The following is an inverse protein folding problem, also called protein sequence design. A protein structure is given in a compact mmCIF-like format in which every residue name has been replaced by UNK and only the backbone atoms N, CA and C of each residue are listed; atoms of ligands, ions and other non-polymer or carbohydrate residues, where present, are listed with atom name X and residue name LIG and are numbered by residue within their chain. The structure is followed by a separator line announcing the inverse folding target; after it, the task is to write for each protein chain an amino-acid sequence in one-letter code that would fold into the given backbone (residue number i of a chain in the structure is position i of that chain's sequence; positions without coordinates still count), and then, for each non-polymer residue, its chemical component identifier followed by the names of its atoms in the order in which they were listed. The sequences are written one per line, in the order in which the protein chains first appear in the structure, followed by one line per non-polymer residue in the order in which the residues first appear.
data_IF_382086112502
#
_entry.id   IF_382086112502
#
_cell.length_a   1.000
_cell.length_b   1.000
_cell.length_c   1.000
_cell.angle_alpha   90.00
_cell.angle_beta   90.00
_cell.angle_gamma   90.00
#
_symmetry.space_group_name_H-M   'P 1'
#
loop_
_entity.id
_entity.type
_entity.pdbx_description
1 polymer ?
#
# COMPACT_ATOMS: atom_id res chain seq x y z
N UNK A 1 14.47 50.62 -78.96
CA UNK A 1 13.33 49.54 -77.68
C UNK A 1 11.84 49.46 -78.89
N UNK A 2 11.56 48.32 -78.85
CA UNK A 2 10.40 48.05 -79.67
C UNK A 2 9.42 48.54 -78.42
N UNK A 3 8.37 49.16 -78.60
CA UNK A 3 7.63 49.39 -77.80
C UNK A 3 6.39 48.40 -78.09
N UNK A 4 6.17 47.36 -76.95
CA UNK A 4 4.92 46.21 -77.29
C UNK A 4 3.90 46.69 -76.77
N UNK A 5 2.73 47.62 -77.30
CA UNK A 5 1.47 48.57 -77.27
C UNK A 5 0.41 47.40 -76.43
N UNK A 6 1.24 45.99 -76.11
CA UNK A 6 0.22 45.11 -75.20
C UNK A 6 0.48 44.30 -73.99
N UNK A 7 1.56 44.37 -73.72
CA UNK A 7 3.14 43.74 -72.70
C UNK A 7 3.71 44.62 -72.19
N UNK A 8 3.25 45.58 -71.23
CA UNK A 8 4.16 46.39 -70.38
C UNK A 8 5.25 45.22 -69.44
N UNK A 9 6.31 44.68 -69.59
CA UNK A 9 6.73 43.58 -68.57
C UNK A 9 7.23 44.40 -67.88
N UNK A 10 7.65 45.25 -67.46
CA UNK A 10 7.84 46.03 -66.56
C UNK A 10 7.02 46.26 -65.48
N UNK A 11 5.77 47.08 -65.58
CA UNK A 11 4.55 46.63 -65.06
C UNK A 11 4.64 45.84 -64.34
N UNK A 12 3.98 44.67 -65.12
CA UNK A 12 4.03 42.57 -65.07
C UNK A 12 5.43 42.37 -63.79
N UNK A 13 6.60 43.05 -63.64
CA UNK A 13 7.57 42.19 -62.57
C UNK A 13 6.89 43.39 -61.85
N UNK A 14 6.85 44.26 -61.64
CA UNK A 14 6.46 45.80 -60.80
C UNK A 14 5.48 45.02 -60.02
N UNK A 15 4.14 44.73 -61.00
CA UNK A 15 3.15 43.94 -60.01
C UNK A 15 3.50 42.58 -58.95
N UNK A 16 4.43 41.67 -59.91
CA UNK A 16 4.88 40.54 -59.22
C UNK A 16 5.28 40.58 -58.05
N UNK A 17 6.32 41.96 -58.03
CA UNK A 17 7.03 42.64 -57.06
C UNK A 17 6.15 43.18 -55.47
N UNK A 18 5.17 43.60 -55.71
CA UNK A 18 4.04 43.92 -54.79
C UNK A 18 3.38 42.86 -54.35
N UNK A 19 3.02 42.00 -54.82
CA UNK A 19 2.31 40.62 -54.43
C UNK A 19 3.05 40.10 -53.57
N UNK A 20 4.52 39.60 -53.90
CA UNK A 20 5.55 38.87 -53.38
C UNK A 20 5.54 40.07 -51.74
N UNK A 21 5.74 41.25 -52.02
CA UNK A 21 6.12 41.77 -50.80
C UNK A 21 4.68 41.93 -49.44
N UNK A 22 3.58 42.31 -50.67
CA UNK A 22 2.34 42.09 -49.67
C UNK A 22 1.71 40.58 -48.48
N UNK A 23 2.17 39.26 -49.62
CA UNK A 23 2.15 38.19 -48.95
C UNK A 23 3.36 37.97 -47.51
N UNK A 24 4.96 38.96 -47.88
CA UNK A 24 5.44 38.83 -46.79
C UNK A 24 4.97 39.54 -45.86
N UNK A 25 4.75 40.97 -46.20
CA UNK A 25 4.33 42.06 -44.66
C UNK A 25 2.88 41.07 -44.17
N UNK A 26 1.84 40.22 -45.25
CA UNK A 26 0.75 39.75 -44.16
C UNK A 26 1.69 38.68 -42.96
N UNK A 27 2.36 38.06 -43.56
CA UNK A 27 3.09 36.55 -42.96
C UNK A 27 4.00 37.22 -41.58
N UNK A 28 4.80 38.60 -42.11
CA UNK A 28 5.56 39.27 -40.65
C UNK A 28 4.49 39.89 -39.84
N UNK A 29 3.40 40.35 -40.26
CA UNK A 29 1.95 41.09 -39.40
C UNK A 29 1.69 39.70 -38.59
N UNK A 30 1.24 38.31 -39.41
CA UNK A 30 0.55 37.48 -38.39
C UNK A 30 1.72 36.82 -37.32
N UNK A 31 2.97 36.65 -37.68
CA UNK A 31 4.01 36.61 -37.00
C UNK A 31 4.10 37.35 -36.10
N UNK A 32 3.71 38.75 -36.00
CA UNK A 32 3.80 39.82 -34.90
C UNK A 32 3.08 39.81 -33.79
N UNK A 33 1.72 39.49 -34.26
CA UNK A 33 0.40 39.13 -33.91
C UNK A 33 0.02 38.52 -32.63
N UNK A 34 1.14 37.07 -33.49
CA UNK A 34 0.85 35.57 -32.85
C UNK A 34 1.72 35.79 -31.62
N UNK A 35 3.22 36.43 -31.90
CA UNK A 35 4.11 36.36 -31.32
C UNK A 35 4.54 34.64 -31.41
N UNK A 36 4.59 34.04 -32.89
CA UNK A 36 5.05 33.01 -33.06
C UNK A 36 5.84 32.74 -33.93
N UNK A 37 6.63 32.28 -34.52
CA UNK A 37 7.50 32.17 -35.96
C UNK A 37 6.59 30.84 -36.72
N UNK A 38 6.13 29.85 -36.00
CA UNK A 38 5.04 28.55 -36.42
C UNK A 38 3.70 29.31 -36.15
N UNK A 39 2.91 29.39 -37.06
CA UNK A 39 1.88 29.89 -36.77
C UNK A 39 0.57 28.86 -37.13
N UNK A 40 1.23 28.15 -38.09
CA UNK A 40 1.09 27.08 -38.77
C UNK A 40 1.50 26.00 -39.68
N UNK A 41 0.97 25.04 -40.02
CA UNK A 41 1.74 23.79 -40.49
C UNK A 41 2.24 23.76 -41.94
N UNK A 42 1.68 25.17 -42.58
CA UNK A 42 1.98 25.63 -43.55
C UNK A 42 2.97 26.38 -44.07
N UNK A 43 3.53 26.54 -42.68
CA UNK A 43 4.84 27.60 -42.73
C UNK A 43 6.04 26.80 -42.40
N UNK A 44 5.69 25.75 -41.27
CA UNK A 44 6.59 24.52 -41.29
C UNK A 44 6.08 23.52 -40.55
N UNK A 45 5.58 22.42 -41.65
CA UNK A 45 5.09 21.30 -40.72
C UNK A 45 5.41 20.28 -40.33
N UNK A 46 7.25 20.48 -40.25
CA UNK A 46 8.59 19.70 -39.61
C UNK A 46 8.73 20.37 -38.13
N UNK A 47 8.49 21.31 -38.13
CA UNK A 47 8.58 22.16 -36.99
C UNK A 47 7.47 22.02 -35.70
N UNK A 48 6.08 22.29 -36.54
CA UNK A 48 5.03 22.35 -36.01
C UNK A 48 4.78 21.21 -35.23
N UNK A 49 4.98 19.48 -36.35
CA UNK A 49 5.17 18.46 -35.31
C UNK A 49 6.36 18.38 -34.45
N UNK A 50 7.30 18.45 -33.83
CA UNK A 50 8.13 18.97 -32.84
C UNK A 50 7.71 19.66 -31.70
N UNK A 51 7.11 20.70 -32.25
CA UNK A 51 6.32 21.58 -31.11
C UNK A 51 5.73 21.00 -30.58
N UNK A 52 4.58 20.51 -31.22
CA UNK A 52 3.14 19.53 -30.50
C UNK A 52 3.91 18.41 -29.94
N UNK A 53 4.97 17.77 -30.33
CA UNK A 53 5.39 16.14 -29.57
C UNK A 53 5.92 17.40 -28.25
N UNK A 54 7.01 18.43 -27.99
CA UNK A 54 7.59 19.11 -27.08
C UNK A 54 6.16 19.30 -25.94
N UNK A 55 5.22 19.94 -26.63
CA UNK A 55 4.42 20.67 -25.72
C UNK A 55 3.52 19.36 -25.09
N UNK A 56 3.37 18.06 -25.75
CA UNK A 56 2.47 17.01 -25.20
C UNK A 56 3.44 16.45 -24.25
N UNK A 57 4.77 16.91 -24.16
CA UNK A 57 6.39 15.68 -23.30
C UNK A 57 5.63 16.97 -21.99
N UNK A 58 6.01 18.24 -22.84
CA UNK A 58 5.89 19.29 -20.95
C UNK A 58 4.65 18.76 -20.35
N UNK A 59 3.18 18.96 -21.03
CA UNK A 59 2.30 18.48 -20.21
C UNK A 59 2.04 17.01 -19.81
N UNK A 60 2.40 16.14 -20.18
CA UNK A 60 2.49 14.87 -19.66
C UNK A 60 4.01 14.66 -18.37
N UNK A 61 4.74 15.41 -18.49
CA UNK A 61 6.21 15.72 -17.49
C UNK A 61 5.39 16.67 -16.23
N UNK A 62 4.40 17.78 -16.66
CA UNK A 62 3.78 18.44 -15.55
C UNK A 62 2.85 17.61 -14.58
N UNK A 63 1.76 16.80 -15.68
CA UNK A 63 1.29 15.76 -14.73
C UNK A 63 1.98 14.59 -13.63
N UNK A 64 2.68 14.27 -14.84
CA UNK A 64 3.81 13.23 -13.91
C UNK A 64 4.19 13.92 -12.59
N UNK A 65 4.87 14.84 -12.88
CA UNK A 65 5.06 15.79 -11.08
C UNK A 65 4.44 15.91 -10.35
N UNK A 66 2.94 16.21 -10.54
CA UNK A 66 1.77 16.13 -9.85
C UNK A 66 1.69 14.82 -9.15
N UNK A 67 1.67 13.56 -10.22
CA UNK A 67 1.56 12.54 -9.64
C UNK A 67 2.77 11.59 -8.82
N UNK A 68 3.44 12.24 -9.01
CA UNK A 68 4.95 12.02 -7.85
C UNK A 68 4.55 12.68 -6.23
N UNK A 69 4.09 13.93 -6.31
CA UNK A 69 4.04 14.45 -5.06
C UNK A 69 2.29 13.63 -4.77
N UNK A 70 1.31 13.27 -5.18
CA UNK A 70 0.74 12.06 -4.70
C UNK A 70 1.22 11.31 -3.99
N UNK A 71 2.26 10.40 -5.01
CA UNK A 71 2.43 9.44 -4.22
C UNK A 71 3.93 9.75 -3.10
N UNK A 72 4.52 10.75 -2.66
CA UNK A 72 5.05 11.18 -1.45
C UNK A 72 3.96 10.74 -1.08
N UNK A 73 2.99 12.18 -0.76
CA UNK A 73 2.28 12.29 -0.02
C UNK A 73 1.43 10.62 0.73
N UNK A 74 1.23 10.24 -0.24
CA UNK A 74 0.25 8.85 0.19
C UNK A 74 1.94 7.95 1.01
N UNK A 75 3.32 7.86 0.80
CA UNK A 75 4.26 7.35 1.26
C UNK A 75 4.57 8.25 2.79
N UNK A 76 4.32 9.43 2.93
CA UNK A 76 4.34 9.98 4.30
C UNK A 76 2.73 9.82 5.11
N UNK A 77 1.62 9.15 4.62
CA UNK A 77 0.79 9.08 5.24
C UNK A 77 0.78 7.56 5.55
N UNK A 78 1.52 6.95 5.02
CA UNK A 78 2.34 5.67 5.25
C UNK A 78 3.28 4.99 6.40
N UNK A 79 3.79 6.16 6.48
CA UNK A 79 4.83 6.24 7.48
C UNK A 79 4.48 6.73 8.58
N UNK A 80 3.72 7.54 8.88
CA UNK A 80 2.63 8.61 9.72
C UNK A 80 2.21 7.06 10.79
N UNK A 81 1.71 6.35 9.92
CA UNK A 81 0.36 4.90 10.51
C UNK A 81 1.77 4.24 10.90
N UNK A 82 2.51 3.75 10.26
CA UNK A 82 3.49 3.26 10.70
C UNK A 82 4.29 3.47 11.90
N UNK A 83 4.53 4.48 12.10
CA UNK A 83 5.43 5.10 13.37
C UNK A 83 4.19 4.80 14.96
N UNK A 84 2.96 4.84 14.58
CA UNK A 84 1.90 4.84 15.10
C UNK A 84 2.13 2.90 15.65
N UNK A 85 1.90 2.63 14.49
CA UNK A 85 2.28 1.18 14.83
C UNK A 85 3.39 0.27 15.57
N UNK A 86 4.29 1.13 15.65
CA UNK A 86 5.89 0.95 16.29
C UNK A 86 5.72 1.15 17.49
N UNK A 87 5.13 2.69 18.24
CA UNK A 87 5.17 3.03 18.91
C UNK A 87 4.23 1.86 20.09
N UNK A 88 2.93 1.50 18.97
CA UNK A 88 1.86 0.52 20.21
C UNK A 88 2.75 -1.15 20.36
N UNK A 89 3.75 -1.07 19.30
CA UNK A 89 4.44 -2.39 19.22
C UNK A 89 5.56 -2.55 20.67
N UNK A 90 6.07 -1.24 20.53
CA UNK A 90 6.99 -0.86 21.48
C UNK A 90 6.66 -0.87 22.83
N UNK A 91 5.41 -0.35 22.71
CA UNK A 91 4.64 -0.83 24.39
C UNK A 91 4.07 -2.22 24.71
N UNK A 92 3.76 -2.82 23.81
CA UNK A 92 3.53 -4.17 23.87
C UNK A 92 4.85 -5.01 24.79
N UNK A 93 5.74 -4.67 23.83
CA UNK A 93 6.96 -5.34 24.60
C UNK A 93 7.65 -4.70 25.81
N UNK A 94 7.15 -3.88 26.36
CA UNK A 94 7.31 -3.12 27.81
C UNK A 94 6.71 -3.82 28.64
N UNK A 95 5.37 -3.74 28.10
CA UNK A 95 4.74 -4.53 28.80
C UNK A 95 4.89 -6.57 28.49
N UNK A 96 5.12 -6.96 28.08
CA UNK A 96 5.38 -8.25 27.93
C UNK A 96 6.82 -8.44 28.87
N UNK A 97 7.39 -7.74 28.96
CA UNK A 97 8.73 -7.69 29.81
C UNK A 97 8.47 -7.49 31.55
N UNK A 98 7.57 -6.19 31.26
CA UNK A 98 6.92 -5.77 32.91
C UNK A 98 6.17 -7.73 33.33
N UNK A 99 5.29 -8.02 32.65
CA UNK A 99 4.97 -9.00 32.80
C UNK A 99 5.88 -10.32 33.14
N UNK A 100 6.38 -11.12 32.63
CA UNK A 100 7.97 -11.58 32.45
C UNK A 100 8.34 -11.55 34.06
N UNK A 101 7.98 -10.16 34.65
CA UNK A 101 8.80 -10.18 35.86
C UNK A 101 7.56 -11.29 37.16
N UNK A 102 8.48 -11.92 37.73
CA UNK A 102 7.71 -12.77 38.43
C UNK A 102 6.91 -12.28 39.79
N UNK A 103 7.01 -10.96 40.35
CA UNK A 103 6.83 -9.85 41.32
C UNK A 103 5.20 -9.96 40.93
N UNK A 104 4.66 -9.84 40.06
CA UNK A 104 3.09 -9.12 39.51
C UNK A 104 2.28 -10.18 40.16
N UNK A 105 1.17 -10.15 40.78
CA UNK A 105 -0.20 -10.93 41.23
C UNK A 105 -1.17 -10.93 40.19
N UNK A 106 -1.97 -12.27 39.74
CA UNK A 106 -2.52 -12.37 38.58
C UNK A 106 -3.48 -11.57 38.36
N UNK A 107 -4.02 -10.36 38.92
CA UNK A 107 -4.40 -9.33 38.92
C UNK A 107 -3.50 -8.24 38.00
N UNK A 108 -2.74 -8.18 38.58
CA UNK A 108 -1.87 -7.17 37.67
C UNK A 108 -1.48 -7.72 35.88
N UNK A 109 -1.44 -9.35 36.10
CA UNK A 109 -1.32 -9.65 34.79
C UNK A 109 -2.39 -9.59 33.73
N UNK A 110 -3.57 -9.93 34.44
CA UNK A 110 -4.30 -9.38 34.01
C UNK A 110 -4.96 -7.88 33.43
N UNK A 111 -4.19 -7.21 33.80
CA UNK A 111 -4.61 -5.73 33.49
C UNK A 111 -3.43 -5.23 32.32
N UNK A 112 -2.22 -6.47 32.75
CA UNK A 112 -1.70 -5.94 31.70
C UNK A 112 -1.94 -5.87 30.16
N UNK A 113 -2.72 -7.70 30.06
CA UNK A 113 -3.30 -8.31 29.39
C UNK A 113 -4.67 -7.54 28.59
N UNK A 114 -5.10 -6.61 29.68
CA UNK A 114 -6.30 -5.83 28.73
C UNK A 114 -5.52 -5.01 28.19
N UNK A 115 -4.28 -4.21 28.54
CA UNK A 115 -3.47 -2.83 28.25
C UNK A 115 -3.23 -3.12 26.91
N UNK A 116 -2.46 -4.80 26.97
CA UNK A 116 -2.07 -5.34 25.38
C UNK A 116 -2.64 -5.67 24.52
N UNK A 117 -4.02 -5.88 24.37
CA UNK A 117 -5.15 -6.06 23.94
C UNK A 117 -5.65 -4.99 23.09
N UNK A 118 -5.69 -3.70 24.29
CA UNK A 118 -6.08 -2.47 23.74
C UNK A 118 -5.40 -1.68 22.66
N UNK A 119 -4.06 -2.11 22.90
CA UNK A 119 -2.90 -1.42 22.08
C UNK A 119 -3.06 -2.48 20.78
N UNK A 120 -2.96 -3.90 20.30
CA UNK A 120 -3.32 -4.67 19.51
C UNK A 120 -4.84 -3.85 18.92
N UNK A 121 -5.63 -3.76 19.51
CA UNK A 121 -7.06 -2.83 18.91
C UNK A 121 -6.76 -1.65 18.08
N UNK A 122 -5.79 -1.22 18.95
CA UNK A 122 -5.31 0.25 18.04
C UNK A 122 -4.33 0.13 16.67
N UNK A 123 -3.59 -0.80 16.85
CA UNK A 123 -2.78 -1.53 15.66
C UNK A 123 -3.99 -1.85 14.34
N UNK A 124 -5.25 -2.74 14.87
CA UNK A 124 -5.76 -2.85 13.86
C UNK A 124 -6.80 -1.94 13.51
N UNK A 125 -6.99 -0.93 14.47
CA UNK A 125 -7.69 0.31 13.72
C UNK A 125 -7.26 1.28 13.01
N UNK A 126 -5.75 1.29 13.18
CA UNK A 126 -4.66 2.58 12.81
C UNK A 126 -4.56 1.65 10.95
N UNK A 127 -4.88 0.05 11.43
CA UNK A 127 -4.53 -0.41 9.67
C UNK A 127 -5.47 -0.57 8.67
N UNK A 128 -6.57 -0.06 9.56
CA UNK A 128 -7.52 -0.83 8.71
C UNK A 128 -8.42 0.95 8.47
N UNK A 129 -8.07 2.09 9.26
CA UNK A 129 -8.70 3.07 9.32
C UNK A 129 -7.64 4.12 8.56
N UNK A 130 -6.47 3.87 8.09
CA UNK A 130 -5.44 4.69 7.12
C UNK A 130 -5.84 4.64 6.08
N UNK A 131 -5.99 5.74 5.45
CA UNK A 131 -6.22 6.03 3.84
C UNK A 131 -5.52 7.42 3.77
N UNK A 132 -5.31 7.04 1.85
CA UNK A 132 -4.99 7.98 1.50
C UNK A 132 -5.76 8.15 -0.18
N UNK A 133 -6.68 9.33 -0.69
CA UNK A 133 -7.71 9.48 -1.36
C UNK A 133 -8.54 8.51 -1.63
N UNK A 134 -9.45 7.61 -0.21
CA UNK A 134 -10.40 6.70 -0.46
C UNK A 134 -9.70 5.27 -0.53
N UNK A 135 -8.18 5.35 -0.93
CA UNK A 135 -7.36 3.89 -0.49
C UNK A 135 -6.88 3.78 0.74
N UNK A 136 -7.18 2.66 1.13
CA UNK A 136 -6.17 2.18 2.44
C UNK A 136 -5.09 1.52 1.86
N UNK A 137 -4.05 2.27 3.07
CA UNK A 137 -2.64 1.92 2.63
C UNK A 137 -1.53 0.52 3.31
N UNK A 138 -2.57 0.36 4.48
CA UNK A 138 -2.02 -0.79 5.55
C UNK A 138 -2.62 -1.76 5.63
N UNK A 139 -4.23 -2.02 4.96
CA UNK A 139 -5.06 -2.99 5.35
C UNK A 139 -5.32 -4.15 4.36
N UNK A 140 -4.23 -4.20 3.11
CA UNK A 140 -4.24 -5.24 2.33
C UNK A 140 -2.97 -5.14 1.28
N UNK A 141 -2.39 -6.43 1.23
CA UNK A 141 -1.11 -6.20 0.09
C UNK A 141 -1.53 -5.80 -1.25
N UNK A 142 -0.90 -4.67 -1.75
CA UNK A 142 -1.51 -4.07 -3.18
C UNK A 142 -0.22 -3.69 -3.52
N UNK A 143 0.02 -3.50 -4.49
CA UNK A 143 0.85 -2.48 -5.16
C UNK A 143 0.27 -1.33 -6.00
N UNK A 144 0.65 -0.05 -5.73
CA UNK A 144 -0.20 0.71 -6.35
C UNK A 144 1.68 1.71 -7.34
N UNK A 145 0.86 1.75 -8.59
CA UNK A 145 1.44 2.01 -9.99
C UNK A 145 1.75 3.65 -10.14
N UNK A 146 2.34 4.33 -9.68
CA UNK A 146 2.18 5.82 -10.03
C UNK A 146 2.94 6.61 -11.28
N UNK A 147 2.60 6.48 -12.37
CA UNK A 147 2.95 7.34 -13.42
C UNK A 147 3.59 8.41 -13.50
N UNK A 148 5.40 8.60 -13.45
CA UNK A 148 6.14 9.64 -13.45
C UNK A 148 6.98 10.25 -14.25
N UNK A 149 6.41 9.68 -15.47
CA UNK A 149 7.07 10.08 -16.78
C UNK A 149 5.95 10.22 -17.50
N UNK A 150 6.20 11.35 -19.27
CA UNK A 150 5.07 11.33 -20.05
C UNK A 150 5.29 10.12 -21.23
N UNK A 151 6.03 9.26 -21.03
CA UNK A 151 5.67 7.87 -21.85
C UNK A 151 5.52 6.77 -20.65
N UNK A 152 4.67 5.91 -21.52
CA UNK A 152 4.13 4.34 -21.52
C UNK A 152 4.86 3.64 -20.84
N UNK A 153 5.02 3.29 -19.48
CA UNK A 153 5.42 2.19 -18.75
C UNK A 153 6.79 3.23 -17.59
N UNK A 154 6.73 4.33 -17.85
CA UNK A 154 7.34 5.02 -16.61
C UNK A 154 6.70 5.51 -15.41
N UNK A 155 6.84 4.32 -15.07
CA UNK A 155 5.75 4.05 -13.36
C UNK A 155 7.08 3.64 -12.44
N UNK A 156 6.67 3.92 -11.17
CA UNK A 156 6.74 3.70 -9.76
C UNK A 156 6.14 2.99 -9.26
N UNK A 157 6.33 1.71 -8.83
CA UNK A 157 5.27 1.23 -7.57
C UNK A 157 5.92 0.82 -6.56
N UNK A 158 4.58 1.40 -5.57
CA UNK A 158 4.99 1.56 -4.00
C UNK A 158 4.12 0.52 -3.49
N UNK A 159 4.80 -0.36 -3.03
CA UNK A 159 4.24 -1.85 -2.30
C UNK A 159 3.27 -1.29 -1.16
N UNK A 160 2.41 -1.49 -0.61
CA UNK A 160 1.57 -1.69 0.51
C UNK A 160 1.69 -2.38 0.89
N UNK A 161 1.45 -3.36 2.03
CA UNK A 161 1.38 -4.79 2.60
C UNK A 161 0.54 -4.23 3.95
N UNK A 162 -0.06 -5.43 3.94
CA UNK A 162 -1.70 -5.31 5.36
C UNK A 162 -0.17 -5.51 6.83
N UNK A 163 -0.38 -4.77 7.54
CA UNK A 163 0.13 -4.78 8.94
C UNK A 163 -1.10 -4.73 9.71
N UNK A 164 -1.22 -5.89 10.71
CA UNK A 164 -2.48 -5.74 11.92
C UNK A 164 -1.76 -7.10 12.88
N UNK A 165 -2.49 -7.12 13.55
CA UNK A 165 -2.54 -7.81 14.94
C UNK A 165 -2.05 -9.46 13.93
N UNK A 166 -2.80 -9.89 13.36
CA UNK A 166 -2.52 -11.40 12.64
C UNK A 166 -1.44 -11.18 11.62
N UNK A 167 -0.77 -10.50 10.86
CA UNK A 167 -0.21 -10.69 9.56
C UNK A 167 1.02 -10.38 11.05
N UNK A 168 1.17 -9.76 12.30
CA UNK A 168 2.26 -9.67 12.90
C UNK A 168 2.45 -10.65 13.78
N UNK A 169 1.59 -11.78 13.78
CA UNK A 169 1.90 -13.20 14.76
C UNK A 169 1.10 -12.28 16.22
N UNK A 170 0.42 -11.56 16.47
CA UNK A 170 0.26 -11.49 17.78
C UNK A 170 -1.53 -11.39 18.33
N UNK A 171 -2.11 -11.63 17.18
CA UNK A 171 -3.63 -12.49 17.34
C UNK A 171 -3.65 -13.81 18.43
N UNK A 172 -3.97 -13.35 19.88
CA UNK A 172 -3.92 -14.44 20.94
C UNK A 172 -3.10 -14.78 21.95
N UNK A 173 -2.05 -13.24 21.19
CA UNK A 173 -0.81 -12.93 22.50
C UNK A 173 -1.43 -12.64 23.62
N UNK A 174 -1.22 -13.52 24.74
CA UNK A 174 -1.34 -13.18 26.27
C UNK A 174 0.14 -13.76 27.02
N UNK A 175 0.25 -12.74 28.20
CA UNK A 175 0.99 -12.71 29.36
C UNK A 175 0.49 -13.39 30.56
N UNK A 176 -0.72 -13.66 30.91
CA UNK A 176 -0.96 -14.28 31.84
C UNK A 176 -0.96 -15.79 31.48
N UNK A 177 0.45 -16.38 31.74
CA UNK A 177 0.45 -17.78 31.74
C UNK A 177 -0.53 -18.68 30.72
N UNK A 178 0.21 -19.51 30.39
CA UNK A 178 -0.68 -20.65 29.33
C UNK A 178 -1.97 -20.63 29.50
N UNK A 179 -2.95 -20.30 28.50
CA UNK A 179 -4.36 -20.42 28.19
C UNK A 179 -4.99 -21.32 29.52
N UNK A 180 -6.40 -21.19 30.30
CA UNK A 180 -6.76 -22.07 31.49
C UNK A 180 -6.88 -23.30 30.57
N UNK A 181 -5.90 -24.23 30.38
CA UNK A 181 -6.29 -25.84 29.93
C UNK A 181 -7.40 -26.56 30.74
N UNK A 182 -8.53 -25.86 30.35
CA UNK A 182 -9.05 -27.39 31.35
C UNK A 182 -9.06 -28.89 30.61
N UNK A 183 -9.43 -29.66 31.81
CA UNK A 183 -8.86 -30.76 31.45
C UNK A 183 -10.38 -31.57 30.61
N UNK A 184 -9.74 -31.73 29.63
CA UNK A 184 -10.92 -32.43 28.69
C UNK A 184 -11.44 -32.94 29.03
N UNK A 185 -13.33 -32.85 29.31
CA UNK A 185 -14.22 -34.28 29.12
C UNK A 185 -14.34 -34.43 27.95
N UNK A 186 -13.78 -36.06 27.83
CA UNK A 186 -13.78 -36.82 26.93
C UNK A 186 -15.05 -37.91 27.06
N UNK A 187 -16.15 -38.04 25.67
CA UNK A 187 -17.46 -38.32 25.75
C UNK A 187 -16.45 -39.56 25.05
N UNK A 188 -16.79 -40.70 25.21
CA UNK A 188 -17.30 -41.86 24.18
C UNK A 188 -18.32 -41.90 23.54
N UNK A 189 -18.25 -42.76 22.49
CA UNK A 189 -19.53 -42.69 21.02
C UNK A 189 -20.62 -43.05 21.63
N UNK A 190 -20.75 -43.31 22.83
CA UNK A 190 -22.24 -44.15 23.69
C UNK A 190 -22.72 -42.75 24.49
N UNK A 191 -21.74 -41.54 24.58
CA UNK A 191 -22.34 -40.31 25.43
C UNK A 191 -21.99 -40.62 26.78
N UNK A 192 -20.86 -41.29 26.68
CA UNK A 192 -20.54 -41.92 28.34
C UNK A 192 -19.00 -41.23 28.53
N UNK A 193 -19.10 -40.20 30.33
CA UNK A 193 -17.15 -39.27 30.39
C UNK A 193 -16.67 -40.84 30.54
N UNK A 194 -15.55 -40.38 29.94
CA UNK A 194 -14.04 -40.76 29.65
C UNK A 194 -13.21 -40.20 30.65
N UNK A 195 -12.78 -40.97 31.80
CA UNK A 195 -12.60 -40.34 32.99
C UNK A 195 -10.86 -40.25 32.32
N UNK A 196 -9.95 -38.54 32.69
CA UNK A 196 -9.15 -38.45 32.04
C UNK A 196 -7.94 -39.35 32.31
N UNK A 197 -7.76 -40.01 33.63
CA UNK A 197 -7.13 -41.15 34.13
C UNK A 197 -6.65 -42.28 33.28
N UNK A 198 -7.89 -42.83 32.27
CA UNK A 198 -8.35 -43.53 31.01
C UNK A 198 -7.72 -43.53 30.22
N UNK A 199 -6.98 -42.31 29.90
CA UNK A 199 -6.61 -42.10 28.50
C UNK A 199 -5.16 -42.60 28.02
N UNK A 200 -4.61 -43.69 27.22
CA UNK A 200 -3.57 -44.13 27.47
C UNK A 200 -3.12 -44.05 25.87
N UNK A 201 -2.25 -43.77 25.51
CA UNK A 201 -1.34 -43.99 23.99
C UNK A 201 -1.01 -45.61 23.42
N UNK A 202 -0.68 -45.83 22.35
CA UNK A 202 -0.92 -46.68 21.90
C UNK A 202 0.10 -47.74 22.51
N UNK A 203 1.14 -47.51 23.44
CA UNK A 203 2.35 -47.99 24.30
C UNK A 203 1.87 -47.98 25.53
N UNK A 204 0.23 -47.45 26.51
CA UNK A 204 0.00 -48.02 27.48
C UNK A 204 0.61 -46.83 27.73
N UNK A 205 1.10 -45.46 28.48
CA UNK A 205 1.22 -44.73 29.16
C UNK A 205 0.24 -43.50 28.89
N UNK A 206 -0.20 -43.20 30.31
CA UNK A 206 -1.44 -42.16 30.56
C UNK A 206 -0.97 -40.74 29.26
N UNK A 207 -2.25 -40.24 29.03
CA UNK A 207 -1.71 -39.17 28.39
C UNK A 207 -2.66 -37.95 28.48
N UNK A 208 -2.36 -36.78 29.29
CA UNK A 208 -3.40 -36.36 29.18
C UNK A 208 -3.65 -34.92 28.66
N UNK A 209 -4.80 -35.18 28.34
CA UNK A 209 -5.88 -34.78 27.39
C UNK A 209 -6.14 -32.88 27.60
N UNK A 210 -5.59 -31.83 26.96
CA UNK A 210 -6.15 -30.76 27.49
C UNK A 210 -6.69 -30.12 26.73
N UNK A 211 -8.14 -29.47 26.68
CA UNK A 211 -8.61 -28.32 25.72
C UNK A 211 -8.42 -27.35 25.98
N UNK A 212 -8.67 -26.69 25.14
CA UNK A 212 -8.91 -25.27 24.84
C UNK A 212 -9.75 -24.62 23.90
N UNK A 213 -10.64 -22.92 24.20
CA UNK A 213 -11.78 -22.56 23.45
C UNK A 213 -10.94 -21.77 22.61
N UNK A 214 -10.76 -21.93 20.88
CA UNK A 214 -10.46 -21.08 20.50
C UNK A 214 -11.71 -20.13 20.20
N UNK A 215 -11.52 -18.55 21.08
CA UNK A 215 -12.64 -17.43 21.07
C UNK A 215 -12.39 -17.27 19.64
N UNK A 216 -11.77 -17.88 18.22
CA UNK A 216 -12.11 -17.18 17.07
C UNK A 216 -13.01 -17.86 16.24
N UNK A 217 -13.09 -19.01 16.75
CA UNK A 217 -13.82 -20.38 15.97
C UNK A 217 -14.97 -20.57 16.65
N UNK A 218 -15.12 -20.19 18.19
CA UNK A 218 -15.87 -20.36 19.13
C UNK A 218 -15.70 -22.17 19.66
N UNK A 219 -14.82 -22.86 18.88
CA UNK A 219 -15.01 -24.04 19.23
C UNK A 219 -13.79 -24.45 20.37
N UNK A 220 -13.91 -25.56 20.95
CA UNK A 220 -13.00 -26.45 21.75
C UNK A 220 -12.09 -27.77 21.05
N UNK A 221 -10.94 -27.20 21.03
CA UNK A 221 -10.15 -27.96 20.53
C UNK A 221 -9.17 -28.49 21.66
N UNK A 222 -8.75 -29.82 20.97
CA UNK A 222 -8.14 -30.67 22.28
C UNK A 222 -6.89 -31.17 21.68
N UNK A 223 -6.19 -30.73 22.34
CA UNK A 223 -4.89 -31.23 22.26
C UNK A 223 -4.18 -32.17 23.01
N UNK A 224 -3.28 -33.50 22.95
CA UNK A 224 -2.95 -34.84 23.97
C UNK A 224 -1.37 -34.11 24.04
N UNK A 225 -0.88 -34.38 25.34
CA UNK A 225 0.67 -34.21 25.68
C UNK A 225 1.14 -35.39 26.73
N UNK A 226 2.09 -36.18 25.78
CA UNK A 226 2.60 -37.38 25.68
C UNK A 226 3.85 -37.40 27.08
N UNK A 227 4.47 -36.26 26.89
CA UNK A 227 5.28 -36.13 28.02
C UNK A 227 5.54 -34.47 28.54
N UNK A 228 5.78 -33.89 29.60
CA UNK A 228 6.18 -32.75 29.76
C UNK A 228 7.57 -32.66 30.30
N UNK A 229 8.61 -32.86 29.58
CA UNK A 229 9.96 -32.81 29.95
C UNK A 229 9.83 -31.31 29.29
N UNK A 230 10.90 -30.56 30.65
CA UNK A 230 10.94 -29.08 30.58
C UNK A 230 12.57 -29.00 29.76
N UNK A 231 12.10 -28.95 28.52
CA UNK A 231 12.88 -28.25 27.09
C UNK A 231 11.86 -28.75 25.72
N UNK A 232 12.09 -28.18 25.14
CA UNK A 232 11.75 -27.46 23.40
C UNK A 232 10.37 -27.99 23.37
N UNK A 233 9.25 -27.42 23.22
CA UNK A 233 8.08 -26.91 22.67
C UNK A 233 8.02 -27.22 21.37
N UNK A 234 8.13 -28.40 20.47
CA UNK A 234 7.56 -28.18 19.04
C UNK A 234 6.23 -28.21 19.23
N UNK A 235 4.99 -27.05 18.41
CA UNK A 235 4.05 -27.31 18.49
C UNK A 235 3.91 -27.57 17.11
N UNK A 236 3.64 -29.04 16.82
CA UNK A 236 2.86 -29.57 16.18
C UNK A 236 1.21 -29.76 15.80
N UNK A 237 0.60 -28.60 14.82
CA UNK A 237 -0.44 -28.75 14.35
C UNK A 237 -0.75 -29.78 13.53
#
# INVERSE_FOLDING_TARGET
MAQVINTNSLSLITQNNINKNQSALSTSIERLSSGLRINSAKDDAAGQAIANRFTSNIKGLTQAARNANDGISLAQTAEGALSEINNNLQRIRELTVQASTGTNSDSDLSSIQDEIKSRLDEIDRVSGQTQFNGVNVLSKNDSMKIQIGANDNQTISIGLQQIDSTTLNLKGFTVSGMADFSAAKLTAADGTAIAAADVKDAGGKQVNLLSYTDTASNSTKSVSYTHLRAHETELHL
#
